data_IF_448226718710
#
_entry.id   IF_448226718710
#
_cell.length_a   1.000
_cell.length_b   1.000
_cell.length_c   1.000
_cell.angle_alpha   90.00
_cell.angle_beta   90.00
_cell.angle_gamma   90.00
#
_symmetry.space_group_name_H-M   'P 1'
#
loop_
_entity.id
_entity.type
_entity.pdbx_description
1 polymer ?
#
# COMPACT_ATOMS: atom_id res chain seq x y z
N UNK A 1 4.09 18.52 11.55
CA UNK A 1 3.52 18.58 10.01
C UNK A 1 2.39 17.63 10.22
N UNK A 2 1.21 18.29 9.50
CA UNK A 2 0.24 17.81 9.69
C UNK A 2 -0.30 16.87 8.52
N UNK A 3 -0.55 15.24 8.73
CA UNK A 3 -0.64 14.62 7.14
C UNK A 3 -1.35 15.22 6.46
N UNK A 4 -1.20 15.18 5.29
CA UNK A 4 -1.51 15.31 3.71
C UNK A 4 -3.38 14.29 3.83
N UNK A 5 -4.10 15.12 2.89
CA UNK A 5 -5.23 14.25 2.86
C UNK A 5 -5.06 12.90 2.03
N UNK A 6 -3.69 12.40 1.53
CA UNK A 6 -4.16 10.85 0.74
C UNK A 6 -3.28 10.44 1.81
N UNK A 7 -2.59 10.82 3.19
CA UNK A 7 -1.69 10.31 4.28
C UNK A 7 -3.14 9.98 5.33
N UNK A 8 -4.05 11.10 5.60
CA UNK A 8 -4.66 10.86 6.47
C UNK A 8 -5.87 9.19 5.97
N UNK A 9 -6.59 9.49 4.47
CA UNK A 9 -7.04 8.85 4.06
C UNK A 9 -6.73 7.16 4.14
N UNK A 10 -4.98 7.40 4.20
CA UNK A 10 -4.42 5.26 3.79
C UNK A 10 -4.44 5.61 4.70
N UNK A 11 -4.47 6.05 6.22
CA UNK A 11 -4.49 5.69 7.38
C UNK A 11 -6.04 5.01 7.68
N UNK A 12 -7.13 5.57 7.47
CA UNK A 12 -8.13 5.21 8.14
C UNK A 12 -8.16 3.93 6.95
N UNK A 13 -8.77 3.96 5.71
CA UNK A 13 -8.74 3.07 4.71
C UNK A 13 -8.20 1.71 5.70
N UNK A 14 -7.10 1.69 5.52
CA UNK A 14 -5.83 0.91 6.18
C UNK A 14 -6.22 0.55 7.46
N UNK A 15 -6.47 0.87 8.08
CA UNK A 15 -7.13 0.59 9.90
C UNK A 15 -8.63 -0.41 9.40
N UNK A 16 -9.56 0.31 8.46
CA UNK A 16 -10.26 -1.08 8.27
C UNK A 16 -9.81 -1.92 7.71
N UNK A 17 -9.32 -2.08 6.85
CA UNK A 17 -8.72 -3.20 6.18
C UNK A 17 -7.82 -4.42 7.52
N UNK A 18 -7.08 -3.65 8.02
CA UNK A 18 -6.41 -4.46 9.01
C UNK A 18 -7.70 -4.94 10.30
N UNK A 19 -8.49 -4.37 10.68
CA UNK A 19 -9.47 -4.39 11.45
C UNK A 19 -10.31 -5.92 11.03
N UNK A 20 -10.55 -5.52 9.18
CA UNK A 20 -11.13 -6.74 9.12
C UNK A 20 -10.59 -8.31 8.60
N UNK A 21 -8.54 -8.00 8.69
CA UNK A 21 -8.21 -8.80 8.51
C UNK A 21 -7.99 -9.76 9.86
N UNK A 22 -7.88 -8.70 11.10
CA UNK A 22 -7.79 -9.33 12.02
C UNK A 22 -8.83 -10.59 12.62
N UNK A 23 -10.60 -9.84 12.13
CA UNK A 23 -11.39 -10.24 12.71
C UNK A 23 -11.86 -11.40 11.61
N UNK A 24 -11.64 -11.47 10.85
CA UNK A 24 -12.30 -12.24 9.64
C UNK A 24 -10.98 -13.38 8.68
N UNK A 25 -9.58 -13.27 9.33
CA UNK A 25 -8.15 -13.50 8.32
C UNK A 25 -8.09 -13.31 6.93
N UNK A 26 -7.22 -13.21 6.44
CA UNK A 26 -6.62 -12.69 5.14
C UNK A 26 -7.48 -12.97 3.80
N UNK A 27 -7.79 -13.97 4.01
CA UNK A 27 -8.34 -14.54 2.89
C UNK A 27 -10.20 -13.91 2.69
N UNK A 28 -10.54 -13.08 3.74
CA UNK A 28 -11.50 -12.41 3.62
C UNK A 28 -11.68 -11.17 3.09
N UNK A 29 -10.05 -10.74 2.69
CA UNK A 29 -10.40 -9.29 2.01
C UNK A 29 -10.07 -9.67 0.95
N UNK A 30 -10.76 -8.47 0.32
CA UNK A 30 -10.67 -8.78 -1.55
C UNK A 30 -9.40 -8.27 -1.79
N UNK A 31 -9.56 -8.09 -3.66
CA UNK A 31 -8.23 -7.71 -4.48
C UNK A 31 -7.25 -6.45 -4.02
N UNK A 32 -8.43 -5.75 -3.73
CA UNK A 32 -8.19 -4.21 -3.04
C UNK A 32 -7.97 -3.98 -2.24
N UNK A 33 -8.62 -4.60 -1.05
CA UNK A 33 -8.27 -4.23 0.21
C UNK A 33 -6.56 -4.99 0.87
N UNK A 34 -6.62 -6.17 -0.13
CA UNK A 34 -5.12 -6.88 -0.11
C UNK A 34 -3.99 -5.64 -0.42
N UNK A 35 -4.57 -4.54 -1.39
CA UNK A 35 -3.45 -3.81 -2.49
C UNK A 35 -3.26 -2.88 -1.41
N UNK A 36 -4.09 -2.44 -0.92
CA UNK A 36 -4.40 -0.89 0.66
C UNK A 36 -3.31 -1.63 1.28
N UNK A 37 -3.61 -2.94 2.06
CA UNK A 37 -2.84 -3.06 3.29
C UNK A 37 -1.40 -3.26 2.73
N UNK A 38 -1.09 -3.69 1.44
CA UNK A 38 0.55 -3.85 1.22
C UNK A 38 1.19 -2.09 0.80
N UNK A 39 0.22 -1.17 0.87
CA UNK A 39 0.48 0.37 0.22
C UNK A 39 0.37 0.61 1.94
N UNK A 40 -0.23 0.46 2.81
CA UNK A 40 0.22 0.92 4.19
C UNK A 40 1.02 0.53 5.09
N UNK A 41 1.53 -0.63 4.51
CA UNK A 41 2.42 -1.37 5.18
C UNK A 41 3.86 -0.60 4.36
N UNK A 42 3.72 -0.24 3.43
CA UNK A 42 4.86 0.67 2.82
C UNK A 42 5.06 1.67 3.30
N UNK A 43 3.84 2.66 3.35
CA UNK A 43 3.84 4.10 4.19
C UNK A 43 4.47 4.06 5.40
N UNK A 44 3.49 3.17 6.22
CA UNK A 44 3.93 2.91 7.42
C UNK A 44 5.27 2.69 7.81
N UNK A 45 5.71 1.54 6.87
CA UNK A 45 7.51 1.70 7.41
C UNK A 45 8.23 3.09 6.57
N UNK A 46 7.87 3.61 5.76
CA UNK A 46 8.30 4.87 5.03
C UNK A 46 9.00 6.10 5.89
N UNK A 47 7.68 6.10 6.93
CA UNK A 47 6.81 7.40 7.43
C UNK A 47 7.40 7.21 8.98
N UNK A 48 7.41 5.76 9.85
CA UNK A 48 8.14 5.96 11.30
C UNK A 48 9.26 5.22 11.05
N UNK A 49 9.45 3.94 10.43
CA UNK A 49 11.44 3.74 10.38
C UNK A 49 12.21 4.66 9.17
N UNK A 50 11.56 5.60 7.87
CA UNK A 50 12.57 5.78 6.89
C UNK A 50 13.53 4.61 6.12
N UNK A 51 12.58 3.61 5.90
CA UNK A 51 13.35 2.16 5.16
C UNK A 51 11.94 1.27 4.92
N UNK A 52 12.18 0.39 3.77
CA UNK A 52 11.13 -0.46 3.44
C UNK A 52 11.18 -1.97 4.11
N UNK A 53 13.17 -1.82 4.57
CA UNK A 53 13.54 -3.15 5.47
C UNK A 53 12.61 -3.29 6.87
N UNK A 54 11.60 -2.27 7.51
CA UNK A 54 10.53 -3.13 8.33
C UNK A 54 8.92 -3.01 7.33
N UNK A 55 9.10 -2.90 6.23
CA UNK A 55 8.06 -3.45 5.54
C UNK A 55 8.25 -5.13 5.59
N UNK A 56 9.38 -5.26 5.07
CA UNK A 56 9.59 -6.74 5.11
C UNK A 56 9.70 -7.70 6.28
N UNK A 57 9.46 -6.76 7.37
CA UNK A 57 9.55 -7.54 8.17
C UNK A 57 8.04 -7.60 9.27
N UNK A 58 7.48 -6.63 9.00
CA UNK A 58 5.81 -6.24 9.15
C UNK A 58 5.33 -7.05 7.87
N UNK A 59 5.12 -7.06 6.91
CA UNK A 59 4.95 -8.12 5.91
C UNK A 59 5.79 -8.40 4.52
N UNK A 60 6.07 -9.71 4.98
CA UNK A 60 7.63 -10.11 3.90
C UNK A 60 6.90 -10.02 2.08
N UNK A 61 5.63 -10.84 1.76
CA UNK A 61 5.26 -10.44 0.46
C UNK A 61 4.78 -8.61 -0.27
N UNK A 62 4.64 -7.84 0.96
CA UNK A 62 3.95 -6.46 0.31
C UNK A 62 4.07 -5.42 -0.83
N UNK A 63 5.52 -6.32 -1.29
CA UNK A 63 6.26 -5.45 -2.62
C UNK A 63 5.78 -6.86 -3.75
N UNK A 64 6.12 -7.76 -3.84
CA UNK A 64 5.65 -8.87 -4.90
C UNK A 64 3.88 -9.02 -4.90
N UNK A 65 3.41 -8.86 -3.85
CA UNK A 65 2.09 -8.91 -3.52
C UNK A 65 1.25 -8.01 -4.03
N UNK A 66 1.65 -6.58 -3.61
CA UNK A 66 1.62 -5.21 -4.20
C UNK A 66 1.65 -5.20 -5.80
N UNK A 67 2.56 -5.63 -6.48
CA UNK A 67 2.51 -5.70 -7.87
C UNK A 67 1.72 -6.90 -8.27
N UNK A 68 1.86 -7.55 -7.66
CA UNK A 68 0.62 -8.59 -8.71
C UNK A 68 -0.58 -8.10 -8.61
N UNK A 69 -1.00 -8.04 -7.33
CA UNK A 69 -2.43 -7.40 -7.28
C UNK A 69 -3.06 -5.93 -8.09
N UNK A 70 -1.98 -4.98 -8.32
CA UNK A 70 -2.04 -3.65 -8.62
C UNK A 70 -2.03 -4.30 -10.66
N UNK A 71 -1.20 -5.48 -10.86
CA UNK A 71 -1.75 -5.51 -12.21
C UNK A 71 -2.85 -6.40 -12.48
N UNK A 72 -3.38 -7.18 -11.88
CA UNK A 72 -4.47 -7.73 -11.66
C UNK A 72 -5.43 -6.86 -11.95
N UNK A 73 -5.68 -5.55 -11.22
CA UNK A 73 -6.65 -4.72 -11.20
C UNK A 73 -6.64 -3.75 -12.42
N UNK A 74 -5.36 -3.73 -12.84
CA UNK A 74 -4.96 -2.90 -13.80
C UNK A 74 -4.85 -1.13 -13.36
N UNK A 75 -4.41 -0.89 -12.22
CA UNK A 75 -3.53 0.33 -11.74
C UNK A 75 -1.83 0.33 -12.03
N UNK A 76 -2.15 1.40 -12.98
CA UNK A 76 -0.29 1.21 -13.42
C UNK A 76 0.61 1.72 -13.02
N UNK A 77 0.24 3.18 -12.20
CA UNK A 77 1.28 3.54 -11.62
C UNK A 77 1.45 2.64 -10.22
N UNK A 78 0.51 2.35 -9.41
CA UNK A 78 0.82 1.32 -8.27
C UNK A 78 1.64 0.11 -8.59
N UNK A 79 1.20 -0.82 -9.66
CA UNK A 79 1.76 -1.70 -10.35
C UNK A 79 3.52 -1.21 -11.03
N UNK A 80 4.02 -0.03 -11.29
CA UNK A 80 4.97 0.38 -11.72
C UNK A 80 5.73 0.69 -10.14
N UNK A 81 5.46 0.85 -9.33
CA UNK A 81 6.21 1.56 -7.85
C UNK A 81 6.86 0.17 -7.13
N UNK A 82 5.38 -0.76 -7.16
CA UNK A 82 6.39 -2.27 -6.13
C UNK A 82 6.84 -3.09 -7.21
N UNK A 83 6.82 -2.70 -8.33
CA UNK A 83 7.04 -3.87 -9.54
C UNK A 83 8.85 -3.12 -9.31
N UNK A 84 9.26 -1.96 -8.65
CA UNK A 84 11.14 -1.87 -8.61
C UNK A 84 11.41 -2.61 -7.58
N UNK A 85 12.66 -2.81 -7.22
CA UNK A 85 13.38 -3.40 -6.05
C UNK A 85 13.25 -2.52 -4.84
N UNK A 86 13.24 -2.75 -3.77
CA UNK A 86 13.09 -2.36 -2.42
C UNK A 86 13.48 -0.91 -2.28
N UNK A 87 15.19 -1.19 -2.62
CA UNK A 87 15.92 0.43 -2.43
C UNK A 87 15.33 1.35 -3.42
N UNK A 88 15.02 1.32 -4.59
CA UNK A 88 14.50 1.78 -5.81
C UNK A 88 12.75 2.24 -5.41
N UNK A 89 11.73 1.75 -4.97
CA UNK A 89 10.75 1.98 -4.00
C UNK A 89 10.93 3.00 -2.84
N UNK A 90 11.94 2.53 -2.43
CA UNK A 90 12.32 3.78 -0.96
C UNK A 90 13.04 5.03 -1.62
N UNK A 91 14.02 4.79 -2.54
CA UNK A 91 13.97 6.47 -2.99
C UNK A 91 13.30 7.38 -3.65
N UNK A 92 12.06 6.16 -4.22
CA UNK A 92 10.82 7.32 -5.14
C UNK A 92 9.55 7.10 -4.44
N UNK A 93 9.48 6.69 -3.05
CA UNK A 93 8.24 6.37 -2.47
C UNK A 93 7.29 7.50 -2.26
N UNK A 94 7.98 8.77 -1.92
CA UNK A 94 6.82 9.85 -1.28
C UNK A 94 7.01 10.69 -3.13
N UNK A 95 7.89 10.25 -3.41
CA UNK A 95 7.38 11.18 -5.27
C UNK A 95 6.46 10.10 -5.86
N UNK A 96 6.03 8.92 -5.63
CA UNK A 96 5.06 7.77 -6.25
C UNK A 96 4.01 7.73 -5.28
N UNK A 97 3.64 8.10 -4.19
CA UNK A 97 2.79 8.36 -2.75
C UNK A 97 1.62 8.75 -3.61
N UNK A 98 1.37 10.26 -4.08
CA UNK A 98 0.09 10.72 -4.69
C UNK A 98 -0.06 9.95 -5.59
N UNK A 99 0.47 9.53 -6.71
CA UNK A 99 -0.27 8.72 -7.85
C UNK A 99 -0.89 7.19 -7.06
N UNK A 100 0.06 6.59 -5.84
CA UNK A 100 -0.48 5.23 -6.12
C UNK A 100 -1.82 5.51 -5.30
N UNK A 101 -1.95 6.66 -4.28
CA UNK A 101 -3.48 6.76 -3.54
C UNK A 101 -4.82 7.19 -4.31
N UNK A 102 -4.45 8.17 -5.30
CA UNK A 102 -5.19 8.58 -6.83
C UNK A 102 -5.77 7.24 -7.35
N UNK A 103 -4.98 6.43 -7.30
CA UNK A 103 -5.29 5.41 -8.35
C UNK A 103 -6.50 4.63 -7.43
N UNK A 104 -5.98 3.75 -6.24
CA UNK A 104 -6.74 3.38 -5.26
C UNK A 104 -7.95 4.11 -4.92
N UNK A 105 -7.80 5.40 -5.13
CA UNK A 105 -9.35 5.79 -4.42
C UNK A 105 -10.31 6.08 -5.72
N UNK A 106 -9.69 6.05 -6.86
CA UNK A 106 -10.37 5.80 -8.22
C UNK A 106 -11.03 4.62 -8.14
N UNK A 107 -10.15 3.19 -8.16
CA UNK A 107 -10.49 2.35 -8.14
C UNK A 107 -11.79 1.96 -6.99
N UNK A 108 -11.99 2.67 -5.71
CA UNK A 108 -12.85 2.40 -5.09
C UNK A 108 -14.38 3.10 -5.00
N UNK A 109 -14.25 3.78 -6.37
CA UNK A 109 -15.07 4.69 -6.21
C UNK A 109 -16.49 4.36 -7.51
N UNK A 110 -15.32 3.25 -8.21
CA UNK A 110 -16.01 2.53 -9.45
C UNK A 110 -17.62 1.36 -8.96
#
# INVERSE_FOLDING_TARGET
MNPSDNETWLIEIGDEVIAKKADKGEEALSAIERLIYCVWVADYSMRNAGDLLTAEDLYAPYREEGERLAERIGLTKTRAAFGLSSAKLEASYFSAFEGICSELQSCLAR
#
